data_IF_842561938397
#
_entry.id   IF_842561938397
#
_cell.length_a   1.000
_cell.length_b   1.000
_cell.length_c   1.000
_cell.angle_alpha   90.00
_cell.angle_beta   90.00
_cell.angle_gamma   90.00
#
_symmetry.space_group_name_H-M   'P 1'
#
loop_
_entity.id
_entity.type
_entity.pdbx_description
1 polymer ?
#
# COMPACT_ATOMS: atom_id res chain seq x y z
N UNK A 1 35.93 -12.74 -30.00
CA UNK A 1 36.19 -13.22 -28.55
C UNK A 1 35.72 -12.12 -27.46
N UNK A 2 36.83 -11.44 -27.61
CA UNK A 2 36.84 -9.94 -26.88
C UNK A 2 35.37 -9.33 -26.84
N UNK A 3 34.44 -9.23 -27.97
CA UNK A 3 33.79 -7.88 -27.77
C UNK A 3 32.38 -8.68 -27.07
N UNK A 4 32.27 -10.11 -27.61
CA UNK A 4 31.38 -10.62 -27.31
C UNK A 4 31.01 -10.79 -25.50
N UNK A 5 32.55 -10.55 -24.63
CA UNK A 5 33.06 -10.69 -23.27
C UNK A 5 32.67 -9.48 -22.69
N UNK A 6 32.89 -7.91 -23.56
CA UNK A 6 32.61 -6.60 -23.37
C UNK A 6 31.02 -6.34 -23.19
N UNK A 7 30.33 -6.87 -23.98
CA UNK A 7 28.88 -6.94 -24.24
C UNK A 7 28.07 -7.45 -23.17
N UNK A 8 28.75 -8.99 -23.11
CA UNK A 8 27.69 -9.37 -21.88
C UNK A 8 27.96 -8.65 -20.53
N UNK A 9 29.58 -8.28 -20.20
CA UNK A 9 29.35 -7.52 -18.92
C UNK A 9 28.82 -6.04 -18.98
N UNK A 10 28.63 -5.00 -20.09
CA UNK A 10 28.30 -4.45 -19.86
C UNK A 10 26.85 -4.56 -19.91
N UNK A 11 25.88 -5.13 -20.52
CA UNK A 11 24.39 -5.58 -20.45
C UNK A 11 24.12 -6.12 -18.40
N UNK A 12 25.06 -7.16 -18.21
CA UNK A 12 24.47 -7.32 -16.82
C UNK A 12 25.30 -6.37 -15.83
N UNK A 13 26.17 -5.47 -16.09
CA UNK A 13 26.15 -4.48 -15.28
C UNK A 13 25.35 -3.48 -15.35
N UNK A 14 24.23 -2.84 -16.25
CA UNK A 14 23.34 -2.10 -16.78
C UNK A 14 21.92 -2.52 -15.80
N UNK A 15 21.49 -3.75 -16.32
CA UNK A 15 20.67 -4.79 -15.80
C UNK A 15 20.86 -4.55 -14.15
N UNK A 16 22.21 -4.91 -13.47
CA UNK A 16 22.62 -5.43 -12.23
C UNK A 16 22.41 -3.87 -11.54
N UNK A 17 22.90 -2.47 -12.40
CA UNK A 17 22.51 -1.21 -11.35
C UNK A 17 21.27 -0.75 -11.25
N UNK A 18 20.65 -1.17 -11.97
CA UNK A 18 19.11 -0.99 -12.12
C UNK A 18 18.40 -1.66 -10.99
N UNK A 19 18.75 -3.21 -10.71
CA UNK A 19 18.17 -3.44 -9.87
C UNK A 19 18.64 -2.99 -8.51
N UNK A 20 19.77 -2.72 -8.45
CA UNK A 20 20.41 -2.12 -6.67
C UNK A 20 19.91 -0.76 -7.11
N UNK A 21 19.65 -0.05 -7.48
CA UNK A 21 18.42 1.18 -7.80
C UNK A 21 17.47 0.92 -6.86
N UNK A 22 16.50 -0.10 -7.61
CA UNK A 22 15.13 -0.79 -7.08
C UNK A 22 15.73 -0.83 -5.81
N UNK A 23 16.33 -1.46 -5.30
CA UNK A 23 16.14 -2.17 -4.41
C UNK A 23 16.56 -1.21 -2.81
N UNK A 24 17.82 -0.36 -3.49
CA UNK A 24 18.04 1.03 -2.77
C UNK A 24 17.08 1.75 -2.17
N UNK A 25 16.10 2.15 -3.99
CA UNK A 25 14.64 2.93 -3.24
C UNK A 25 14.06 2.39 -2.93
N UNK A 26 13.60 1.04 -2.51
CA UNK A 26 12.53 0.39 -1.70
C UNK A 26 12.61 0.10 -0.40
N UNK A 27 14.17 0.05 -0.33
CA UNK A 27 14.74 0.14 1.15
C UNK A 27 14.35 1.32 1.48
N UNK A 28 14.84 3.12 1.24
CA UNK A 28 14.74 4.29 1.33
C UNK A 28 13.40 4.74 1.66
N UNK A 29 12.76 3.56 0.27
CA UNK A 29 11.10 4.56 0.98
C UNK A 29 10.12 3.78 1.65
N UNK A 30 10.99 2.34 2.07
CA UNK A 30 10.28 1.78 3.51
C UNK A 30 10.89 2.11 4.93
N UNK A 31 12.15 2.67 4.92
CA UNK A 31 12.70 3.58 6.12
C UNK A 31 12.04 4.92 5.83
N UNK A 32 11.63 5.48 4.89
CA UNK A 32 10.78 7.01 5.03
C UNK A 32 9.32 6.50 5.60
N UNK A 33 8.86 5.72 4.76
CA UNK A 33 7.47 5.20 5.42
C UNK A 33 7.07 5.36 6.99
N UNK A 34 8.23 4.40 7.36
CA UNK A 34 8.51 3.97 9.03
C UNK A 34 8.96 5.19 9.64
N UNK A 35 9.33 5.90 8.93
CA UNK A 35 10.33 7.32 10.01
C UNK A 35 8.54 8.99 9.78
N UNK A 36 8.11 8.54 8.71
CA UNK A 36 6.76 9.26 8.77
C UNK A 36 5.71 8.67 10.06
N UNK A 37 5.25 7.07 9.70
CA UNK A 37 4.51 6.85 10.67
C UNK A 37 4.96 6.87 12.36
N UNK A 38 6.23 6.45 12.51
CA UNK A 38 6.84 6.79 13.81
C UNK A 38 6.74 8.04 14.45
N UNK A 39 6.99 9.45 13.33
CA UNK A 39 6.36 10.94 14.06
C UNK A 39 5.43 11.27 14.24
N UNK A 40 4.67 10.82 13.19
CA UNK A 40 3.06 10.76 13.23
C UNK A 40 2.80 10.42 14.59
N UNK A 41 2.67 9.13 14.88
CA UNK A 41 2.78 8.07 15.95
C UNK A 41 3.07 8.65 17.11
N UNK A 42 4.20 9.27 17.59
CA UNK A 42 4.57 10.22 18.34
C UNK A 42 4.35 11.58 18.88
N UNK A 43 3.48 12.12 17.66
CA UNK A 43 3.39 13.40 17.56
C UNK A 43 2.08 13.29 18.81
N UNK A 44 2.47 14.70 19.44
CA UNK A 44 1.07 14.86 20.46
C UNK A 44 -0.26 14.99 19.87
N UNK A 45 -0.27 15.68 18.11
CA UNK A 45 -1.52 15.51 18.21
C UNK A 45 -2.65 14.02 17.51
N UNK A 46 -1.63 13.22 17.75
CA UNK A 46 -2.20 11.68 17.53
C UNK A 46 -2.42 11.25 18.86
N UNK A 47 -1.56 11.49 20.34
CA UNK A 47 -1.65 10.92 21.38
C UNK A 47 -3.11 11.93 21.75
N UNK A 48 -3.42 13.07 21.55
CA UNK A 48 -4.91 13.71 21.94
C UNK A 48 -6.27 13.00 20.84
N UNK A 49 -6.08 13.21 19.83
CA UNK A 49 -7.02 12.86 18.65
C UNK A 49 -7.44 11.12 19.34
N UNK A 50 -6.46 9.96 19.93
CA UNK A 50 -6.73 8.86 20.33
C UNK A 50 -6.87 8.37 21.53
N UNK A 51 -6.57 9.46 22.63
CA UNK A 51 -7.19 9.70 23.98
C UNK A 51 -8.51 9.36 24.31
N UNK A 52 -9.55 9.83 23.40
CA UNK A 52 -10.82 9.81 24.04
C UNK A 52 -11.43 8.18 23.15
N UNK A 53 -10.67 7.85 22.06
CA UNK A 53 -11.42 7.14 21.39
C UNK A 53 -11.32 5.37 20.76
N UNK A 54 -10.26 5.11 21.48
CA UNK A 54 -9.87 4.16 21.82
C UNK A 54 -8.87 3.19 22.71
N UNK A 55 -9.15 2.11 23.40
CA UNK A 55 -7.68 1.79 24.20
C UNK A 55 -6.19 1.50 23.17
N UNK A 56 -5.46 2.18 23.57
CA UNK A 56 -4.16 2.77 23.58
C UNK A 56 -3.78 1.08 22.63
N UNK A 57 -3.77 -0.66 23.09
CA UNK A 57 -3.54 -1.45 22.49
C UNK A 57 -4.04 -1.89 21.16
N UNK A 58 -5.11 -1.35 20.96
CA UNK A 58 -5.97 -1.57 19.39
C UNK A 58 -5.13 -0.59 18.91
N UNK A 59 -5.34 0.54 19.37
CA UNK A 59 -4.18 1.57 17.79
C UNK A 59 -3.26 1.43 17.41
N UNK A 60 -2.36 0.35 18.73
CA UNK A 60 -0.71 -0.12 18.39
C UNK A 60 -1.07 -0.92 17.27
N UNK A 61 -2.19 -2.17 17.79
CA UNK A 61 -2.56 -3.13 16.52
C UNK A 61 -2.93 -2.58 15.14
N UNK A 62 -3.90 -1.55 14.96
CA UNK A 62 -3.88 -1.04 13.62
C UNK A 62 -2.70 -0.47 12.85
N UNK A 63 -1.79 0.36 13.74
CA UNK A 63 -0.90 0.99 13.58
C UNK A 63 0.45 -0.10 12.71
N UNK A 64 0.42 -0.88 13.57
CA UNK A 64 1.34 -2.19 13.11
C UNK A 64 0.76 -2.56 11.44
N UNK A 65 -0.40 -3.08 11.60
CA UNK A 65 -1.27 -4.17 10.57
C UNK A 65 -1.17 -3.09 9.49
N UNK A 66 -1.39 -1.66 9.38
CA UNK A 66 -1.00 -0.77 8.39
C UNK A 66 0.40 -0.77 8.40
N UNK A 67 1.48 -0.20 8.70
CA UNK A 67 2.76 -0.65 8.86
C UNK A 67 3.28 -1.62 7.35
N UNK A 68 2.54 -3.08 8.22
CA UNK A 68 3.03 -4.47 7.53
C UNK A 68 2.40 -4.47 6.77
N UNK A 69 1.04 -4.00 5.98
CA UNK A 69 0.63 -4.04 4.77
C UNK A 69 1.05 -2.96 3.86
N UNK A 70 1.45 -1.93 4.22
CA UNK A 70 2.45 -0.70 3.51
C UNK A 70 3.93 -1.19 3.16
N UNK A 71 4.21 -1.96 4.03
CA UNK A 71 5.84 -2.82 3.51
C UNK A 71 5.56 -3.53 2.48
N UNK A 72 4.69 -4.37 3.03
CA UNK A 72 4.15 -5.86 2.20
C UNK A 72 3.56 -5.33 0.30
N UNK A 73 2.98 -3.94 0.30
CA UNK A 73 2.54 -3.82 -0.73
C UNK A 73 4.04 -2.60 -1.46
N UNK A 74 4.83 -2.46 -1.29
CA UNK A 74 6.34 -2.09 -1.28
C UNK A 74 7.08 -3.13 -2.00
N UNK A 75 7.43 -4.53 -1.38
CA UNK A 75 7.94 -5.79 -1.29
C UNK A 75 7.39 -5.88 -2.92
N UNK A 76 6.14 -5.65 -2.59
CA UNK A 76 5.29 -6.89 -3.94
C UNK A 76 5.45 -5.85 -5.69
N UNK A 77 5.47 -4.13 -5.33
CA UNK A 77 5.71 -3.72 -6.42
C UNK A 77 7.21 -3.65 -6.77
N UNK A 78 8.67 -3.68 -5.90
CA UNK A 78 9.84 -4.30 -6.21
C UNK A 78 10.07 -5.13 -6.62
N UNK A 79 9.26 -6.21 -6.04
CA UNK A 79 9.53 -7.76 -6.64
C UNK A 79 8.98 -7.34 -8.41
N UNK A 80 7.98 -6.94 -8.75
CA UNK A 80 7.71 -7.19 -10.06
C UNK A 80 8.86 -6.26 -10.73
N UNK A 81 9.43 -4.91 -10.59
CA UNK A 81 10.18 -4.02 -11.55
C UNK A 81 11.43 -5.11 -11.66
N UNK A 82 11.66 -5.70 -10.52
CA UNK A 82 12.83 -6.61 -10.58
C UNK A 82 12.81 -7.31 -11.76
N UNK A 83 11.12 -8.06 -11.28
CA UNK A 83 10.98 -9.41 -12.46
C UNK A 83 10.86 -8.26 -14.08
N UNK A 84 10.00 -7.44 -14.36
CA UNK A 84 10.39 -7.02 -15.36
C UNK A 84 11.79 -6.38 -16.25
N UNK A 85 12.71 -6.57 -15.74
CA UNK A 85 14.48 -6.21 -15.83
C UNK A 85 15.04 -8.02 -16.13
N UNK A 86 14.86 -8.86 -15.80
CA UNK A 86 15.09 -10.10 -15.53
C UNK A 86 14.20 -11.28 -16.54
N UNK A 87 12.97 -10.38 -16.52
CA UNK A 87 12.06 -11.75 -17.46
C UNK A 87 11.31 -11.01 -18.75
N UNK A 88 11.52 -11.96 -19.73
CA UNK A 88 10.94 -11.78 -21.02
C UNK A 88 9.62 -10.42 -20.74
N UNK A 89 9.09 -10.05 -21.16
CA UNK A 89 7.70 -9.19 -21.58
C UNK A 89 6.43 -10.22 -21.18
N UNK A 90 6.34 -11.36 -21.79
CA UNK A 90 5.32 -12.42 -21.95
C UNK A 90 5.24 -12.96 -20.80
N UNK A 91 6.16 -13.12 -20.10
CA UNK A 91 6.43 -13.94 -18.53
C UNK A 91 5.94 -13.12 -17.61
N UNK A 92 6.21 -11.82 -17.70
CA UNK A 92 5.89 -10.99 -16.64
C UNK A 92 4.14 -10.25 -16.74
N UNK A 93 3.97 -10.55 -18.12
CA UNK A 93 2.74 -10.16 -18.10
C UNK A 93 1.91 -11.67 -17.81
N UNK A 94 2.08 -12.70 -17.48
CA UNK A 94 1.37 -13.59 -17.16
C UNK A 94 1.14 -13.76 -15.74
N UNK A 95 2.14 -13.02 -14.95
CA UNK A 95 2.51 -13.30 -13.68
C UNK A 95 1.61 -12.00 -13.02
N UNK A 96 1.58 -11.20 -13.95
CA UNK A 96 0.39 -9.33 -13.30
C UNK A 96 -0.36 -10.11 -13.76
N UNK A 97 -0.91 -10.62 -14.39
CA UNK A 97 -2.73 -11.31 -14.75
C UNK A 97 -3.02 -12.17 -13.43
N UNK A 98 -2.23 -13.36 -13.21
CA UNK A 98 -2.16 -13.82 -11.97
C UNK A 98 -2.51 -13.14 -10.56
N UNK A 99 -1.47 -12.50 -10.45
CA UNK A 99 -1.82 -11.46 -9.49
C UNK A 99 -3.05 -10.40 -9.47
N UNK A 100 -3.43 -9.91 -10.87
CA UNK A 100 -4.44 -8.96 -10.61
C UNK A 100 -5.65 -10.04 -10.54
N UNK A 101 -5.66 -11.04 -10.68
CA UNK A 101 -6.63 -11.91 -9.96
C UNK A 101 -7.13 -12.18 -8.85
N UNK A 102 -5.22 -11.95 -7.81
CA UNK A 102 -5.89 -11.98 -6.22
C UNK A 102 -5.71 -10.75 -5.84
N UNK A 103 -5.63 -9.50 -6.58
CA UNK A 103 -5.77 -8.67 -6.80
C UNK A 103 -7.60 -8.35 -6.30
N UNK A 104 -8.32 -8.48 -7.38
CA UNK A 104 -9.76 -8.42 -7.40
C UNK A 104 -10.23 -9.21 -6.27
N UNK A 105 -10.39 -10.59 -5.80
CA UNK A 105 -10.56 -11.29 -4.60
C UNK A 105 -10.22 -10.20 -3.10
N UNK A 106 -8.89 -9.54 -3.39
CA UNK A 106 -8.72 -8.83 -2.31
C UNK A 106 -10.02 -7.48 -1.72
N UNK A 107 -9.62 -7.06 -3.55
CA UNK A 107 -11.01 -5.59 -3.75
C UNK A 107 -12.47 -6.35 -3.10
N UNK A 108 -12.78 -7.24 -3.78
CA UNK A 108 -14.34 -7.33 -3.08
C UNK A 108 -14.34 -7.69 -1.46
N UNK A 109 -13.35 -8.29 -1.31
CA UNK A 109 -13.40 -9.07 -0.01
C UNK A 109 -13.05 -7.26 0.77
N UNK A 110 -12.85 -6.13 0.13
CA UNK A 110 -13.13 -4.74 0.97
C UNK A 110 -14.47 -4.23 0.32
N UNK A 111 -14.61 -4.76 -0.22
CA UNK A 111 -16.25 -3.60 -1.31
C UNK A 111 -16.88 -3.37 0.19
N UNK A 112 -17.39 -4.02 0.93
CA UNK A 112 -18.23 -2.96 1.96
C UNK A 112 -17.71 -2.47 2.60
N UNK A 113 -16.63 -2.22 3.33
CA UNK A 113 -15.71 -1.42 3.89
C UNK A 113 -15.89 0.17 3.18
N UNK A 114 -15.49 0.18 1.63
CA UNK A 114 -16.02 1.24 0.94
C UNK A 114 -17.14 1.59 0.73
N UNK A 115 -18.28 0.78 0.63
CA UNK A 115 -19.27 1.11 0.37
C UNK A 115 -19.66 2.08 1.65
N UNK A 116 -19.07 1.65 2.84
CA UNK A 116 -19.73 2.35 3.95
C UNK A 116 -18.94 3.17 4.48
N UNK A 117 -17.25 4.09 3.71
CA UNK A 117 -17.14 4.97 4.03
C UNK A 117 -17.62 6.09 3.10
N UNK A 118 -17.84 5.71 2.14
CA UNK A 118 -18.60 6.55 0.93
C UNK A 118 -20.02 7.03 1.14
N UNK A 119 -20.63 6.09 1.61
CA UNK A 119 -22.20 6.43 2.43
C UNK A 119 -21.86 7.68 3.31
N UNK A 120 -20.70 7.40 4.36
CA UNK A 120 -20.57 8.15 5.39
C UNK A 120 -20.55 9.46 5.17
N UNK A 121 -19.34 9.66 3.93
CA UNK A 121 -19.22 10.76 3.12
C UNK A 121 -20.04 11.32 2.25
N UNK A 122 -21.05 11.08 1.63
CA UNK A 122 -22.20 10.97 1.18
C UNK A 122 -23.37 11.94 2.44
N UNK A 123 -23.70 11.00 3.19
CA UNK A 123 -24.43 11.83 4.17
C UNK A 123 -23.93 12.90 4.81
N UNK A 124 -22.64 13.17 4.63
CA UNK A 124 -21.94 14.84 5.62
C UNK A 124 -21.76 15.37 3.87
N UNK A 125 -21.67 15.25 2.84
CA UNK A 125 -21.69 15.86 1.51
C UNK A 125 -22.61 16.53 1.41
N UNK A 126 -24.08 15.75 1.11
CA UNK A 126 -25.01 16.19 0.84
C UNK A 126 -25.92 16.45 2.08
N UNK A 127 -25.41 16.87 3.22
CA UNK A 127 -26.30 17.05 4.78
C UNK A 127 -28.03 16.32 4.43
N UNK A 128 -27.76 15.21 4.65
CA UNK A 128 -29.14 14.44 4.42
C UNK A 128 -29.51 14.21 5.70
N UNK A 129 -28.67 14.65 6.59
CA UNK A 129 -28.93 14.66 8.07
C UNK A 129 -28.55 15.37 9.15
N UNK A 130 -28.81 16.22 9.62
CA UNK A 130 -27.98 16.62 11.05
C UNK A 130 -28.51 16.01 12.41
N UNK A 131 -27.29 16.36 12.99
CA UNK A 131 -27.01 16.03 14.73
C UNK A 131 -28.18 16.36 15.41
N UNK A 132 -29.19 15.48 15.41
CA UNK A 132 -30.54 16.05 16.48
C UNK A 132 -31.76 15.52 15.31
N UNK A 133 -31.74 15.16 14.32
CA UNK A 133 -32.58 15.04 13.35
C UNK A 133 -33.27 13.35 13.90
N UNK A 134 -34.47 13.25 13.75
CA UNK A 134 -34.97 11.86 14.20
C UNK A 134 -35.21 11.25 12.88
N UNK A 135 -34.58 10.33 12.56
CA UNK A 135 -34.55 9.75 11.00
C UNK A 135 -35.05 7.69 11.24
N UNK A 136 -35.61 7.64 10.26
CA UNK A 136 -36.21 6.12 10.19
C UNK A 136 -35.46 5.45 9.03
N UNK A 137 -34.57 4.35 9.65
CA UNK A 137 -33.17 3.90 8.82
C UNK A 137 -33.82 2.72 8.55
N UNK A 138 -34.16 2.00 7.22
CA UNK A 138 -34.92 0.72 7.04
C UNK A 138 -36.41 0.84 7.12
N UNK A 139 -36.78 -0.51 7.34
CA UNK A 139 -38.02 -0.45 7.83
C UNK A 139 -38.25 -0.41 9.51
N UNK A 140 -37.49 0.25 10.17
CA UNK A 140 -37.35 0.76 11.70
C UNK A 140 -37.43 2.27 11.82
#
# INVERSE_FOLDING_TARGET
MNEILIKASSIFSEKGLKILVIIVGAILFTLFIRFIINQFTKSKFYKDLFKKTAPKRRLNTFITIAKNSLTALIIIISLFLIFDILLEPIELTTILASAGVIGVIIGFGAQSLIKDVLNGVFILFENQYVIGDTIKVGNI
#
